data_IF_920850617441
#
_entry.id   IF_920850617441
#
_cell.length_a   1.000
_cell.length_b   1.000
_cell.length_c   1.000
_cell.angle_alpha   90.00
_cell.angle_beta   90.00
_cell.angle_gamma   90.00
#
_symmetry.space_group_name_H-M   'P 1'
#
loop_
_entity.id
_entity.type
_entity.pdbx_description
1 polymer ?
#
# COMPACT_ATOMS: atom_id res chain seq x y z
N UNK A 1 3.35 12.47 20.17
CA UNK A 1 1.90 11.79 19.71
C UNK A 1 2.29 11.42 18.26
N UNK A 2 1.85 10.19 18.91
CA UNK A 2 2.27 9.16 17.34
C UNK A 2 0.86 9.03 16.54
N UNK A 3 0.96 9.58 15.39
CA UNK A 3 -0.03 8.96 14.41
C UNK A 3 -0.11 7.70 13.39
N UNK A 4 -0.74 7.08 13.71
CA UNK A 4 -0.89 5.89 13.05
C UNK A 4 -2.12 6.25 11.64
N UNK A 5 -2.27 5.31 11.10
CA UNK A 5 -3.90 5.42 10.12
C UNK A 5 -4.41 5.14 10.64
N UNK A 6 -5.77 6.05 10.83
CA UNK A 6 -6.99 5.76 11.71
C UNK A 6 -8.08 4.63 10.42
N UNK A 7 -8.79 3.81 11.32
CA UNK A 7 -9.35 3.09 10.77
C UNK A 7 -10.63 3.75 11.06
N UNK A 8 -10.85 4.40 9.89
CA UNK A 8 -12.32 4.80 9.98
C UNK A 8 -13.62 4.49 9.00
N UNK A 9 -14.69 4.86 9.09
CA UNK A 9 -15.44 4.27 8.46
C UNK A 9 -15.61 5.34 7.10
N UNK A 10 -15.02 5.28 6.00
CA UNK A 10 -14.84 5.97 4.83
C UNK A 10 -16.18 6.33 4.65
N UNK A 11 -16.01 7.62 3.88
CA UNK A 11 -17.29 7.82 2.89
C UNK A 11 -17.70 7.37 1.80
N UNK A 12 -19.04 6.65 1.21
CA UNK A 12 -18.97 5.75 0.54
C UNK A 12 -18.36 6.14 -0.81
N UNK A 13 -18.28 7.61 -1.34
CA UNK A 13 -18.42 8.44 -2.07
C UNK A 13 -16.90 8.87 -2.35
N UNK A 14 -15.89 8.32 -1.11
CA UNK A 14 -14.37 9.18 -1.48
C UNK A 14 -13.54 8.24 -2.16
N UNK A 15 -13.10 9.17 -3.51
CA UNK A 15 -12.88 8.93 -4.56
C UNK A 15 -11.31 9.16 -4.08
N UNK A 16 -10.55 10.34 -3.45
CA UNK A 16 -9.26 10.53 -3.22
C UNK A 16 -9.36 10.75 -1.61
N UNK A 17 -8.29 10.08 -1.07
CA UNK A 17 -8.09 9.68 -0.11
C UNK A 17 -6.31 10.85 0.29
N UNK A 18 -6.00 11.71 1.25
CA UNK A 18 -4.82 11.78 1.49
C UNK A 18 -4.68 12.09 2.89
N UNK A 19 -3.89 11.22 3.59
CA UNK A 19 -3.56 11.45 4.69
C UNK A 19 -2.00 11.08 4.91
N UNK A 20 -1.84 12.04 5.91
CA UNK A 20 0.04 12.42 6.32
C UNK A 20 0.23 12.70 7.95
N UNK A 21 1.77 12.89 8.02
CA UNK A 21 2.04 12.89 9.20
C UNK A 21 1.98 11.05 10.03
N UNK A 22 2.21 10.62 9.07
CA UNK A 22 2.15 9.23 9.40
C UNK A 22 3.30 8.50 10.20
N UNK A 23 3.60 8.33 11.59
CA UNK A 23 4.86 7.90 11.96
C UNK A 23 5.27 6.86 12.29
N UNK A 24 3.95 6.08 12.77
CA UNK A 24 4.20 4.68 13.16
C UNK A 24 4.38 3.45 11.47
N UNK A 25 5.38 1.99 12.34
CA UNK A 25 5.37 1.48 11.10
C UNK A 25 3.55 0.82 10.70
N UNK A 26 4.06 0.15 8.94
CA UNK A 26 2.22 -0.36 9.33
C UNK A 26 2.15 -1.35 9.58
N UNK A 27 2.95 -1.91 10.78
CA UNK A 27 2.54 -3.14 11.05
C UNK A 27 1.45 -2.48 12.45
N UNK A 28 1.54 -1.54 12.65
CA UNK A 28 0.65 -0.37 13.78
C UNK A 28 -0.02 0.37 12.99
N UNK A 29 -0.58 0.06 11.83
CA UNK A 29 -1.89 0.99 11.43
C UNK A 29 -3.16 -0.13 11.66
N UNK A 30 -4.23 0.13 12.19
CA UNK A 30 -5.43 -0.69 12.21
C UNK A 30 -5.54 -1.28 10.53
N UNK A 31 -6.18 -2.07 10.46
CA UNK A 31 -7.27 -2.69 9.21
C UNK A 31 -7.71 -1.67 8.39
N UNK A 32 -7.68 -1.41 7.22
CA UNK A 32 -7.88 -0.34 6.41
C UNK A 32 -9.22 -1.26 5.27
N UNK A 33 -10.34 -0.38 5.66
CA UNK A 33 -11.07 -0.99 5.06
C UNK A 33 -11.78 0.50 3.78
N UNK A 34 -10.67 1.08 2.71
CA UNK A 34 -11.22 1.49 1.73
C UNK A 34 -12.27 1.47 0.75
N UNK A 35 -13.04 2.35 0.65
CA UNK A 35 -14.29 2.04 -0.65
C UNK A 35 -13.35 1.78 -2.09
N UNK A 36 -14.40 0.75 -2.16
CA UNK A 36 -14.24 0.32 -3.28
C UNK A 36 -14.06 1.52 -5.08
N UNK A 37 -14.29 2.75 -4.60
CA UNK A 37 -14.63 3.69 -5.43
C UNK A 37 -13.26 4.41 -5.19
N UNK A 38 -11.87 4.21 -4.32
CA UNK A 38 -11.26 5.06 -4.15
C UNK A 38 -9.93 5.08 -5.36
N UNK A 39 -10.04 5.85 -5.66
CA UNK A 39 -9.14 5.51 -7.61
C UNK A 39 -7.57 6.75 -6.82
N UNK A 40 -7.38 7.40 -5.35
CA UNK A 40 -6.77 8.18 -5.50
C UNK A 40 -6.27 8.06 -4.40
N UNK A 41 -5.01 7.57 -3.98
CA UNK A 41 -4.70 7.40 -2.31
C UNK A 41 -2.97 8.25 -2.34
N UNK A 42 -2.87 9.24 -1.38
CA UNK A 42 -1.83 9.72 -1.04
C UNK A 42 -1.66 9.86 0.22
N UNK A 43 -0.41 9.02 0.92
CA UNK A 43 0.38 8.72 1.98
C UNK A 43 1.87 10.02 2.38
N UNK A 44 1.29 10.12 3.27
CA UNK A 44 2.89 11.37 3.75
C UNK A 44 3.61 10.45 4.93
N UNK A 45 4.88 9.87 4.74
CA UNK A 45 5.35 9.50 6.10
C UNK A 45 6.20 11.12 6.95
N UNK A 46 6.48 10.50 8.16
CA UNK A 46 7.26 11.26 8.64
C UNK A 46 8.29 10.45 9.57
N UNK A 47 9.09 9.79 8.83
CA UNK A 47 10.37 8.76 9.43
C UNK A 47 9.65 7.65 9.66
N UNK A 48 8.24 7.25 9.41
CA UNK A 48 7.68 6.12 9.67
C UNK A 48 8.57 4.70 8.94
N UNK A 49 8.59 3.35 9.77
CA UNK A 49 9.14 2.40 9.29
C UNK A 49 8.19 1.80 8.93
N UNK A 50 7.55 2.26 7.81
CA UNK A 50 6.94 0.94 6.68
C UNK A 50 7.90 0.61 6.14
N UNK A 51 7.83 -0.88 5.87
CA UNK A 51 8.57 -2.02 5.67
C UNK A 51 8.41 -2.50 4.39
N UNK A 52 6.83 -3.02 4.28
CA UNK A 52 6.44 -3.80 2.74
C UNK A 52 4.89 -3.06 2.72
N UNK A 53 4.12 -3.18 1.76
CA UNK A 53 2.60 -3.61 1.54
C UNK A 53 2.07 -4.71 1.20
N UNK A 54 1.05 -4.96 1.66
CA UNK A 54 0.14 -6.31 1.31
C UNK A 54 -1.13 -5.86 0.55
N UNK A 55 -1.84 -6.95 0.10
CA UNK A 55 -2.83 -6.92 -0.95
C UNK A 55 -4.04 -7.87 -0.19
N UNK A 56 -5.32 -7.68 -0.01
CA UNK A 56 -6.64 -8.10 0.05
C UNK A 56 -6.08 -9.71 -1.29
N UNK A 57 -5.75 -10.81 -0.47
CA UNK A 57 -6.44 -11.74 -1.40
C UNK A 57 -7.96 -12.04 -1.34
N UNK A 58 -8.41 -12.14 -2.70
CA UNK A 58 -9.77 -12.22 -3.03
C UNK A 58 -10.24 -13.91 -2.19
N UNK A 59 -11.06 -13.51 -0.73
CA UNK A 59 -11.99 -14.35 -0.50
C UNK A 59 -12.55 -15.49 -1.35
N UNK A 60 -12.17 -16.02 -2.10
CA UNK A 60 -13.02 -16.95 -3.06
C UNK A 60 -12.66 -18.52 -2.85
N UNK A 61 -12.05 -18.89 -1.69
CA UNK A 61 -12.94 -20.74 -1.74
C UNK A 61 -12.67 -21.00 -0.20
N UNK A 62 -13.76 -21.05 0.47
CA UNK A 62 -13.61 -21.79 1.54
C UNK A 62 -13.26 -23.10 0.76
N UNK A 63 -12.38 -24.63 0.95
CA UNK A 63 -12.72 -25.62 1.60
C UNK A 63 -11.12 -25.82 2.17
N UNK A 64 -10.85 -26.21 3.66
CA UNK A 64 -9.99 -27.35 3.94
C UNK A 64 -8.90 -27.51 3.75
N UNK A 65 -7.80 -26.75 4.71
CA UNK A 65 -6.93 -27.78 5.46
C UNK A 65 -6.06 -26.85 6.31
N UNK A 66 -5.90 -27.32 7.46
CA UNK A 66 -4.62 -26.55 8.81
C UNK A 66 -3.40 -27.32 8.07
N UNK A 67 -2.43 -27.05 7.65
CA UNK A 67 -1.54 -27.61 7.36
C UNK A 67 -0.37 -26.58 7.46
N UNK A 68 0.64 -26.69 8.27
CA UNK A 68 1.60 -25.64 8.83
C UNK A 68 2.41 -25.29 7.74
N UNK A 69 2.69 -23.80 7.41
CA UNK A 69 4.13 -24.02 7.06
C UNK A 69 4.09 -21.89 7.04
N UNK A 70 5.05 -21.48 7.87
CA UNK A 70 5.54 -20.22 7.97
C UNK A 70 4.82 -19.24 8.07
N UNK A 71 5.13 -18.48 9.22
CA UNK A 71 5.58 -17.16 9.57
C UNK A 71 5.14 -16.06 8.39
N UNK A 72 4.07 -15.41 8.05
CA UNK A 72 4.41 -14.14 7.72
C UNK A 72 3.53 -13.19 8.53
N UNK A 73 4.26 -11.94 8.94
CA UNK A 73 4.10 -10.61 9.64
C UNK A 73 3.16 -9.97 8.46
N UNK A 74 1.68 -10.53 9.21
CA UNK A 74 0.60 -9.91 8.38
C UNK A 74 0.80 -8.65 8.66
N UNK A 75 0.93 -7.78 7.27
CA UNK A 75 0.88 -6.33 7.34
C UNK A 75 -0.45 -5.95 7.08
N UNK A 76 -1.68 -5.61 7.43
CA UNK A 76 -2.83 -5.86 7.58
C UNK A 76 -3.21 -4.42 6.67
N UNK A 77 -2.03 -3.82 5.81
CA UNK A 77 -2.67 -2.74 5.09
C UNK A 77 -3.12 -2.79 3.89
N UNK A 78 -4.24 -3.28 3.22
CA UNK A 78 -4.62 -3.75 1.87
C UNK A 78 -5.05 -3.01 1.11
N UNK A 79 -4.73 -2.42 -0.07
CA UNK A 79 -4.44 -1.46 -1.27
C UNK A 79 -5.99 -1.52 -1.66
N UNK A 80 -6.72 -1.15 -1.88
CA UNK A 80 -8.27 -1.34 -3.05
C UNK A 80 -7.45 -1.62 -4.21
N UNK A 81 -8.11 -2.57 -4.98
CA UNK A 81 -7.97 -2.79 -6.29
C UNK A 81 -8.10 -1.99 -7.57
N UNK A 82 -9.32 -0.88 -7.32
CA UNK A 82 -9.29 0.49 -8.21
C UNK A 82 -8.38 1.56 -7.91
N UNK A 83 -7.20 1.26 -7.48
CA UNK A 83 -7.22 2.38 -6.91
C UNK A 83 -6.15 2.55 -8.51
N UNK A 84 -6.14 4.06 -8.75
CA UNK A 84 -5.68 4.21 -10.29
C UNK A 84 -4.15 5.28 -9.92
N UNK A 85 -3.90 5.86 -8.93
CA UNK A 85 -2.90 6.59 -8.79
C UNK A 85 -2.48 6.69 -7.16
N UNK A 86 -1.49 5.96 -7.05
CA UNK A 86 -0.67 6.14 -5.46
C UNK A 86 0.51 6.76 -5.47
N UNK A 87 0.36 7.77 -4.51
CA UNK A 87 1.39 8.63 -3.77
C UNK A 87 2.23 8.54 -2.45
N UNK A 88 3.42 8.19 -2.50
CA UNK A 88 3.66 8.07 -0.88
C UNK A 88 4.92 8.98 -1.42
N UNK A 89 5.56 9.59 0.28
CA UNK A 89 6.05 10.67 0.51
C UNK A 89 6.64 10.29 2.22
N UNK A 90 8.24 10.31 2.62
CA UNK A 90 8.79 10.43 3.02
C UNK A 90 9.07 8.99 4.30
N UNK A 91 8.73 8.40 3.39
CA UNK A 91 8.70 6.82 4.09
C UNK A 91 10.76 5.98 3.85
N UNK A 92 10.98 5.74 5.05
CA UNK A 92 12.45 5.61 4.90
C UNK A 92 12.37 4.25 5.27
N UNK A 93 11.64 3.66 5.32
CA UNK A 93 11.71 1.79 5.84
C UNK A 93 11.18 1.09 3.95
N UNK A 94 10.53 1.61 3.40
CA UNK A 94 9.96 1.09 2.23
C UNK A 94 11.18 0.29 1.23
N UNK A 95 10.53 -0.72 1.05
CA UNK A 95 12.27 -1.59 0.03
C UNK A 95 11.44 -2.03 -0.97
N UNK A 96 10.02 -2.66 -1.33
CA UNK A 96 9.64 -2.74 -2.62
C UNK A 96 7.81 -3.12 -2.62
N UNK A 97 7.90 -2.73 -3.86
CA UNK A 97 6.12 -2.62 -4.37
C UNK A 97 6.03 -4.07 -5.17
N UNK A 98 7.04 -4.55 -5.21
CA UNK A 98 6.77 -6.33 -6.61
C UNK A 98 6.02 -6.71 -6.07
N UNK A 99 5.25 -7.20 -4.81
CA UNK A 99 4.32 -7.76 -4.24
C UNK A 99 2.68 -7.53 -4.52
N UNK A 100 2.97 -6.18 -4.33
CA UNK A 100 1.81 -5.52 -4.49
C UNK A 100 1.09 -4.70 -5.72
N UNK A 101 2.07 -4.33 -6.79
CA UNK A 101 1.87 -4.05 -8.09
C UNK A 101 0.79 -4.84 -8.78
N UNK A 102 1.03 -6.32 -8.87
CA UNK A 102 0.42 -7.26 -9.64
C UNK A 102 -1.00 -7.21 -9.04
N UNK A 103 -1.35 -6.84 -8.00
CA UNK A 103 -2.75 -7.06 -7.39
C UNK A 103 -3.66 -5.46 -7.44
N UNK A 104 -2.97 -4.71 -8.30
CA UNK A 104 -3.50 -3.35 -8.60
C UNK A 104 -3.92 -3.29 -10.17
N UNK A 105 -5.15 -4.07 -10.40
CA UNK A 105 -4.86 -4.09 -12.19
C UNK A 105 -4.98 -2.49 -12.68
N UNK A 106 -5.66 -1.32 -11.44
CA UNK A 106 -5.77 -0.56 -12.32
C UNK A 106 -5.24 0.62 -12.14
N UNK A 107 -4.12 0.50 -11.12
CA UNK A 107 -2.86 1.62 -11.44
C UNK A 107 -2.55 1.96 -12.40
N UNK A 108 -2.36 3.39 -12.73
CA UNK A 108 -2.00 4.04 -13.77
C UNK A 108 -0.36 4.59 -13.52
N UNK A 109 -0.33 5.26 -12.21
CA UNK A 109 0.75 5.87 -11.59
C UNK A 109 1.24 5.94 -10.33
N UNK A 110 2.50 5.57 -10.03
CA UNK A 110 3.24 5.67 -8.81
C UNK A 110 4.43 6.27 -8.40
N UNK A 111 3.45 7.32 -7.59
CA UNK A 111 4.49 8.28 -7.84
C UNK A 111 5.51 8.52 -6.24
N UNK A 112 6.65 7.97 -6.22
CA UNK A 112 7.45 8.02 -4.75
C UNK A 112 8.48 9.04 -4.54
N UNK A 113 8.51 9.32 -2.88
CA UNK A 113 9.12 10.92 -3.11
C UNK A 113 10.18 10.64 -1.94
N UNK A 114 11.13 10.90 -1.67
CA UNK A 114 12.36 11.32 -0.26
C UNK A 114 11.85 9.62 0.31
N UNK A 115 11.99 8.60 -0.55
CA UNK A 115 12.05 7.00 -0.16
C UNK A 115 13.49 6.32 -0.09
N UNK A 116 14.37 6.52 0.95
CA UNK A 116 15.93 6.17 0.52
C UNK A 116 16.12 4.56 0.46
N UNK A 117 15.48 3.69 0.94
CA UNK A 117 15.26 2.25 1.48
C UNK A 117 14.96 1.46 -0.23
N UNK A 118 14.12 2.35 -0.91
CA UNK A 118 13.58 2.00 -2.32
C UNK A 118 14.59 1.30 -3.19
N UNK A 119 14.55 -0.29 -3.22
CA UNK A 119 15.26 -0.76 -4.50
C UNK A 119 14.77 -0.14 -5.87
N UNK A 120 15.62 -0.47 -6.69
CA UNK A 120 14.91 -0.27 -7.90
C UNK A 120 13.69 -1.24 -8.58
N UNK A 121 12.70 -0.41 -8.58
CA UNK A 121 11.63 -0.50 -9.02
C UNK A 121 11.47 -1.04 -10.76
N UNK A 122 12.43 -0.26 -11.30
CA UNK A 122 11.90 -0.11 -12.65
C UNK A 122 12.50 -1.78 -13.42
N UNK A 123 13.30 -2.53 -12.75
CA UNK A 123 13.68 -3.82 -13.45
C UNK A 123 12.88 -4.74 -13.31
N UNK A 124 11.61 -4.92 -12.42
CA UNK A 124 11.24 -6.05 -12.09
C UNK A 124 9.73 -6.27 -12.34
N UNK A 125 9.21 -5.04 -12.86
CA UNK A 125 7.49 -4.79 -13.29
C UNK A 125 7.41 -4.21 -14.64
N UNK A 126 7.15 -5.08 -15.79
CA UNK A 126 6.94 -4.63 -17.07
C UNK A 126 5.78 -4.90 -17.76
N UNK A 127 4.39 -4.23 -16.97
CA UNK A 127 3.56 -3.94 -17.68
C UNK A 127 3.24 -2.78 -17.90
N UNK A 128 3.51 -2.75 -19.15
CA UNK A 128 3.38 -1.14 -20.20
C UNK A 128 2.12 -0.14 -20.14
N UNK A 129 1.51 -0.11 -18.79
CA UNK A 129 0.54 0.59 -18.74
C UNK A 129 0.78 1.46 -17.05
N UNK A 130 1.80 1.12 -16.65
CA UNK A 130 2.20 2.03 -15.17
C UNK A 130 3.00 2.54 -15.54
N UNK A 131 3.14 4.06 -15.24
CA UNK A 131 3.95 4.97 -14.84
C UNK A 131 4.59 5.18 -13.80
N UNK A 132 5.87 5.06 -13.15
CA UNK A 132 6.16 4.71 -12.33
C UNK A 132 7.40 6.34 -11.78
N UNK A 133 7.20 7.45 -11.42
CA UNK A 133 7.99 8.26 -11.15
C UNK A 133 8.68 8.30 -9.26
N UNK A 134 10.04 8.29 -9.44
CA UNK A 134 10.70 7.92 -7.91
C UNK A 134 12.14 9.15 -7.77
N UNK A 135 11.70 9.74 -6.82
CA UNK A 135 12.27 11.01 -6.80
C UNK A 135 12.91 10.96 -5.33
N UNK A 136 14.00 10.47 -5.18
CA UNK A 136 14.97 10.14 -4.12
C UNK A 136 15.37 11.45 -3.59
#
# INVERSE_FOLDING_TARGET
MDYSLPCGVWPPNLSKLRIGGLNKPMSEWAPQNFPNLLVQLILYGKNSGVVSFAVAEDVRNTTTTPSSSSSSSSSSFLLPPSLVSLTLNGFKDVESFSEVLPHLPCLKTLNIWNCPKLGDLKTIYNPSNVTIHVLK
#
